data_IF_004331541564
#
_entry.id   IF_004331541564
#
_cell.length_a   1.000
_cell.length_b   1.000
_cell.length_c   1.000
_cell.angle_alpha   90.00
_cell.angle_beta   90.00
_cell.angle_gamma   90.00
#
_symmetry.space_group_name_H-M   'P 1'
#
loop_
_entity.id
_entity.type
_entity.pdbx_description
1 polymer ?
#
# COMPACT_ATOMS: atom_id res chain seq x y z
N UNK A 1 -17.99 -44.88 12.15
CA UNK A 1 -17.87 -43.34 12.48
C UNK A 1 -17.22 -42.53 11.52
N UNK A 2 -17.94 -41.21 11.23
CA UNK A 2 -17.62 -40.75 9.77
C UNK A 2 -16.97 -39.18 10.80
N UNK A 3 -15.38 -38.98 11.14
CA UNK A 3 -15.30 -38.25 11.81
C UNK A 3 -15.30 -36.90 10.61
N UNK A 4 -16.45 -36.02 10.81
CA UNK A 4 -16.58 -34.85 10.17
C UNK A 4 -15.57 -34.07 10.81
N UNK A 5 -14.64 -33.75 9.76
CA UNK A 5 -13.19 -32.88 9.72
C UNK A 5 -13.54 -31.32 9.69
N UNK A 6 -13.32 -31.11 10.68
CA UNK A 6 -13.79 -29.98 10.93
C UNK A 6 -12.68 -28.75 10.21
N UNK A 7 -13.10 -28.62 8.93
CA UNK A 7 -12.01 -27.87 8.50
C UNK A 7 -12.20 -26.13 9.17
N UNK A 8 -10.68 -25.69 9.57
CA UNK A 8 -10.76 -24.46 10.08
C UNK A 8 -11.38 -23.19 9.38
N UNK A 9 -12.03 -22.12 9.54
CA UNK A 9 -12.51 -21.12 9.22
C UNK A 9 -11.32 -20.20 8.87
N UNK A 10 -11.27 -19.90 7.10
CA UNK A 10 -10.29 -18.82 6.99
C UNK A 10 -10.36 -17.68 7.18
N UNK A 11 -9.73 -16.97 7.59
CA UNK A 11 -9.95 -15.24 7.65
C UNK A 11 -10.78 -14.81 6.79
N UNK A 12 -10.83 -15.02 5.39
CA UNK A 12 -11.42 -14.21 4.76
C UNK A 12 -12.96 -14.42 4.95
N UNK A 13 -13.66 -16.30 5.91
CA UNK A 13 -14.80 -16.46 5.89
C UNK A 13 -15.20 -15.77 7.14
N UNK A 14 -13.84 -15.52 8.15
CA UNK A 14 -13.96 -15.08 9.62
C UNK A 14 -14.63 -13.60 9.66
N UNK A 15 -14.30 -12.99 8.81
CA UNK A 15 -14.26 -11.24 8.55
C UNK A 15 -15.25 -11.50 7.41
N UNK A 16 -16.06 -12.70 7.09
CA UNK A 16 -17.27 -12.31 6.09
C UNK A 16 -17.44 -11.79 4.63
N UNK A 17 -16.08 -11.88 3.83
CA UNK A 17 -15.40 -11.42 2.63
C UNK A 17 -15.60 -12.36 1.62
N UNK A 18 -15.74 -13.77 1.82
CA UNK A 18 -16.08 -14.48 1.02
C UNK A 18 -17.67 -14.58 0.36
N UNK A 19 -18.18 -14.05 0.61
CA UNK A 19 -19.98 -13.86 1.09
C UNK A 19 -20.03 -12.00 0.37
N UNK A 20 -18.85 -11.29 0.55
CA UNK A 20 -19.37 -9.91 -0.02
C UNK A 20 -18.85 -9.62 -1.39
N UNK A 21 -20.14 -9.49 -2.33
CA UNK A 21 -19.79 -8.98 -3.74
C UNK A 21 -18.79 -8.12 -3.95
N UNK A 22 -18.50 -6.77 -2.59
CA UNK A 22 -17.41 -6.19 -2.68
C UNK A 22 -15.80 -6.23 -2.73
N UNK A 23 -15.70 -8.09 -2.14
CA UNK A 23 -14.31 -8.18 -2.65
C UNK A 23 -14.22 -8.60 -3.01
N UNK A 24 -12.94 -8.33 -3.90
CA UNK A 24 -12.44 -8.49 -5.60
C UNK A 24 -11.19 -9.48 -5.17
N UNK A 25 -11.19 -10.78 -5.34
CA UNK A 25 -10.25 -11.46 -5.84
C UNK A 25 -9.12 -11.59 -6.84
N UNK A 26 -8.17 -12.29 -6.59
CA UNK A 26 -6.49 -12.40 -7.38
C UNK A 26 -7.54 -12.84 -8.97
N UNK A 27 -7.98 -14.05 -9.09
CA UNK A 27 -8.76 -14.98 -10.02
C UNK A 27 -9.75 -14.20 -10.83
N UNK A 28 -10.43 -12.99 -10.46
CA UNK A 28 -11.71 -11.83 -10.91
C UNK A 28 -11.12 -10.90 -11.48
N UNK A 29 -9.74 -10.57 -11.29
CA UNK A 29 -9.08 -9.36 -12.07
C UNK A 29 -8.73 -9.04 -13.50
N UNK A 30 -8.89 -10.96 -13.64
CA UNK A 30 -8.22 -10.49 -15.53
C UNK A 30 -9.92 -10.33 -16.33
N UNK A 31 -10.94 -10.16 -15.70
CA UNK A 31 -12.66 -10.51 -16.17
C UNK A 31 -12.99 -9.13 -15.91
N UNK A 32 -12.63 -8.36 -15.18
CA UNK A 32 -12.72 -6.83 -14.80
C UNK A 32 -12.25 -6.18 -16.45
N UNK A 33 -13.03 -5.11 -16.13
CA UNK A 33 -12.60 -3.93 -17.23
C UNK A 33 -11.42 -3.59 -16.58
N UNK A 34 -10.74 -2.95 -17.78
CA UNK A 34 -9.37 -2.18 -17.73
C UNK A 34 -9.70 -0.79 -16.70
N UNK A 35 -9.52 -0.38 -15.50
CA UNK A 35 -9.80 1.26 -14.86
C UNK A 35 -8.60 0.56 -13.64
N UNK A 36 -8.56 2.42 -13.13
CA UNK A 36 -7.41 2.32 -12.24
C UNK A 36 -7.42 1.88 -11.15
N UNK A 37 -8.62 1.02 -10.61
CA UNK A 37 -8.54 0.45 -9.93
C UNK A 37 -8.31 -1.25 -9.79
N UNK A 38 -8.61 -1.57 -11.03
CA UNK A 38 -8.12 -2.50 -11.21
C UNK A 38 -6.79 -3.00 -11.93
N UNK A 39 -6.20 -1.69 -12.55
CA UNK A 39 -4.34 -1.81 -12.53
C UNK A 39 -4.35 -1.33 -10.91
N UNK A 40 -4.23 -0.89 -10.15
CA UNK A 40 -3.65 -0.98 -8.53
C UNK A 40 -3.72 -2.17 -8.12
N UNK A 41 -4.65 -2.94 -8.25
CA UNK A 41 -5.28 -4.50 -7.89
C UNK A 41 -4.16 -5.40 -8.68
N UNK A 42 -4.46 -5.57 -9.68
CA UNK A 42 -2.78 -6.13 -10.19
C UNK A 42 -1.54 -5.96 -10.15
N UNK A 43 -1.44 -4.66 -9.86
CA UNK A 43 0.10 -4.35 -8.96
C UNK A 43 0.38 -4.84 -8.10
N UNK A 44 -0.71 -5.01 -6.77
CA UNK A 44 -0.66 -5.40 -5.86
C UNK A 44 -0.22 -7.04 -5.93
N UNK A 45 -0.98 -7.52 -6.74
CA UNK A 45 -1.18 -9.25 -6.94
C UNK A 45 0.51 -9.74 -7.41
N UNK A 46 0.58 -8.84 -8.32
CA UNK A 46 1.92 -8.61 -8.77
C UNK A 46 3.63 -8.86 -8.01
N UNK A 47 3.03 -7.39 -6.76
CA UNK A 47 4.29 -7.34 -6.27
C UNK A 47 4.30 -8.35 -5.33
N UNK A 48 2.95 -9.03 -4.69
CA UNK A 48 2.99 -9.46 -3.63
C UNK A 48 3.72 -10.91 -4.06
N UNK A 49 3.21 -11.42 -5.29
CA UNK A 49 3.97 -12.69 -5.82
C UNK A 49 5.45 -12.21 -6.07
N UNK A 50 6.11 -11.49 -6.45
CA UNK A 50 7.56 -11.04 -6.17
C UNK A 50 8.05 -11.20 -5.38
N UNK A 51 7.61 -10.41 -4.26
CA UNK A 51 8.02 -10.64 -2.86
C UNK A 51 7.71 -12.17 -2.28
N UNK A 52 7.08 -12.90 -2.98
CA UNK A 52 7.03 -14.21 -2.91
C UNK A 52 8.30 -15.58 -3.47
N UNK A 53 8.68 -14.70 -4.54
CA UNK A 53 9.85 -15.62 -5.01
C UNK A 53 11.28 -14.94 -4.37
N UNK A 54 11.00 -13.84 -3.92
CA UNK A 54 12.55 -13.68 -3.01
C UNK A 54 12.77 -13.86 -1.50
N UNK A 55 11.40 -14.37 -0.66
CA UNK A 55 11.58 -14.45 0.68
C UNK A 55 10.59 -15.52 1.37
N UNK A 56 9.92 -16.76 0.10
CA UNK A 56 9.02 -17.42 0.11
C UNK A 56 7.98 -17.20 1.12
N UNK A 57 6.92 -16.35 0.27
CA UNK A 57 5.62 -15.90 0.46
C UNK A 57 5.08 -14.82 0.54
N UNK A 58 4.17 -14.09 -0.23
CA UNK A 58 3.61 -13.46 0.40
C UNK A 58 2.64 -13.61 -0.60
N UNK A 59 1.05 -13.90 -0.92
CA UNK A 59 -0.14 -13.75 -1.21
C UNK A 59 -1.54 -13.18 -1.46
N UNK A 60 -1.22 -12.22 -2.62
CA UNK A 60 -2.56 -11.05 -2.30
C UNK A 60 -4.05 -12.23 -2.33
N UNK A 61 -4.34 -11.54 -1.56
CA UNK A 61 -6.20 -12.49 -1.29
C UNK A 61 -7.14 -11.64 -1.78
N UNK A 62 -6.81 -10.70 -2.02
CA UNK A 62 -8.12 -9.48 -2.61
C UNK A 62 -8.13 -8.00 -1.87
N UNK A 63 -9.05 -8.03 -2.28
CA UNK A 63 -9.64 -6.33 -1.83
C UNK A 63 -10.78 -6.02 -1.37
N UNK A 64 -10.92 -5.55 -0.19
CA UNK A 64 -12.44 -4.67 0.21
C UNK A 64 -12.51 -3.71 -0.80
N UNK A 65 -13.81 -3.64 -1.20
CA UNK A 65 -13.66 -2.30 -2.19
C UNK A 65 -15.34 -1.89 -2.02
N UNK A 66 -15.22 -0.53 -1.92
CA UNK A 66 -16.50 0.58 -2.23
C UNK A 66 -17.24 1.64 -2.76
N UNK A 67 -17.76 1.30 -3.30
CA UNK A 67 -18.83 2.43 -4.39
C UNK A 67 -19.49 2.92 -4.05
N UNK A 68 -19.63 4.36 -4.19
CA UNK A 68 -20.38 5.47 -3.07
C UNK A 68 -21.64 5.52 -4.14
N UNK A 69 -21.42 5.60 -5.78
CA UNK A 69 -22.31 5.76 -6.36
C UNK A 69 -21.88 4.79 -7.41
N UNK A 70 -23.36 4.34 -8.08
CA UNK A 70 -23.16 3.80 -9.65
C UNK A 70 -22.26 3.86 -10.62
N UNK A 71 -21.94 4.99 -10.42
CA UNK A 71 -21.16 5.66 -11.59
C UNK A 71 -19.72 6.53 -11.24
N UNK A 72 -19.77 6.21 -9.89
CA UNK A 72 -18.41 6.72 -9.05
C UNK A 72 -17.16 5.60 -8.95
N UNK A 73 -16.05 6.00 -9.27
CA UNK A 73 -14.94 5.38 -9.60
C UNK A 73 -14.58 3.83 -7.20
N UNK A 74 -15.14 2.77 -7.93
CA UNK A 74 -15.06 2.26 -6.64
C UNK A 74 -13.22 2.16 -6.18
N UNK A 75 -13.28 2.29 -4.83
CA UNK A 75 -12.26 2.37 -3.47
C UNK A 75 -12.16 1.52 -3.51
N UNK A 76 -10.41 0.96 -3.27
CA UNK A 76 -10.22 0.10 -2.58
C UNK A 76 -10.17 0.21 -0.38
N UNK A 77 -11.03 -0.10 0.24
CA UNK A 77 -10.49 0.14 1.59
C UNK A 77 -9.56 -0.27 2.33
N UNK A 78 -9.81 -2.12 2.23
CA UNK A 78 -8.57 -2.90 2.60
C UNK A 78 -8.13 -3.67 1.83
N UNK A 79 -7.06 -3.88 1.81
CA UNK A 79 -6.37 -4.98 1.19
C UNK A 79 -5.87 -6.41 2.22
N UNK A 80 -6.27 -7.53 2.11
CA UNK A 80 -5.67 -8.53 2.57
C UNK A 80 -4.64 -9.73 2.07
N UNK A 81 -3.84 -9.63 2.83
CA UNK A 81 -2.43 -10.75 2.00
C UNK A 81 -2.34 -11.63 3.14
N UNK A 82 -1.59 -12.85 2.68
CA UNK A 82 -1.05 -13.60 3.30
C UNK A 82 0.31 -13.90 3.00
N UNK A 83 1.27 -13.95 4.00
CA UNK A 83 2.40 -14.15 4.22
C UNK A 83 3.06 -14.84 4.78
N UNK A 84 4.53 -15.51 4.45
CA UNK A 84 5.07 -16.54 5.45
C UNK A 84 5.65 -16.24 6.62
N UNK A 85 6.33 -14.73 7.11
CA UNK A 85 6.68 -14.33 7.74
C UNK A 85 6.77 -13.17 8.16
N UNK A 86 6.83 -12.65 9.74
CA UNK A 86 6.72 -11.28 9.90
C UNK A 86 7.78 -9.99 9.33
N UNK A 87 9.13 -10.72 8.88
CA UNK A 87 9.95 -9.92 7.73
C UNK A 87 8.93 -9.61 6.72
N UNK A 88 8.45 -10.76 6.05
CA UNK A 88 7.82 -10.29 4.60
C UNK A 88 6.64 -9.43 5.04
N UNK A 89 5.53 -9.53 6.02
CA UNK A 89 4.64 -8.08 6.67
C UNK A 89 4.68 -6.69 6.39
N UNK A 90 6.47 -6.62 6.90
CA UNK A 90 6.90 -5.58 6.86
C UNK A 90 7.19 -5.05 5.42
N UNK A 91 7.78 -5.54 4.55
CA UNK A 91 7.93 -5.20 3.09
C UNK A 91 6.48 -4.86 2.32
N UNK A 92 5.35 -6.27 2.99
CA UNK A 92 4.24 -5.84 2.39
C UNK A 92 3.52 -4.23 2.58
N UNK A 93 3.59 -3.92 3.71
CA UNK A 93 3.37 -2.74 4.45
C UNK A 93 4.15 -1.50 4.08
N UNK A 94 5.59 -1.66 3.62
CA UNK A 94 5.89 -0.67 2.84
C UNK A 94 5.17 -0.22 1.60
N UNK A 95 5.15 -1.96 0.34
CA UNK A 95 4.73 -1.70 -0.90
C UNK A 95 3.47 -1.03 -1.18
N UNK A 96 2.64 -1.27 -0.18
CA UNK A 96 1.02 -1.06 -0.12
C UNK A 96 1.00 0.64 0.28
N UNK A 97 2.06 1.15 1.52
CA UNK A 97 1.80 2.17 1.40
C UNK A 97 2.50 3.37 0.39
N UNK A 98 3.65 3.01 -0.10
CA UNK A 98 4.47 3.32 -0.96
C UNK A 98 2.95 3.38 -2.62
N UNK A 99 2.38 2.18 -3.00
CA UNK A 99 0.81 2.32 -3.83
C UNK A 99 0.27 3.42 -3.28
N UNK A 100 0.04 3.60 -2.73
CA UNK A 100 -0.71 4.92 -1.73
C UNK A 100 -2.75 5.23 -1.95
N UNK A 101 -2.85 3.35 -2.11
CA UNK A 101 -4.31 3.06 -2.76
C UNK A 101 -4.98 2.81 -1.86
N UNK A 102 -5.09 2.38 -0.69
CA UNK A 102 -5.66 2.05 0.54
C UNK A 102 -5.71 2.39 1.70
N UNK A 103 -6.89 2.35 2.95
CA UNK A 103 -6.30 3.06 3.88
C UNK A 103 -5.69 1.96 4.38
N UNK A 104 -6.25 0.61 4.63
CA UNK A 104 -6.10 -0.21 5.37
C UNK A 104 -5.46 -1.76 4.73
N UNK A 105 -3.84 -2.24 5.41
CA UNK A 105 -4.19 -3.42 4.86
C UNK A 105 -4.14 -4.85 6.41
N UNK A 106 -4.81 -5.75 5.79
CA UNK A 106 -4.24 -6.85 7.23
C UNK A 106 -3.51 -7.98 6.27
N UNK A 107 -2.98 -8.16 7.53
CA UNK A 107 -1.71 -9.15 7.03
C UNK A 107 -1.95 -10.47 7.78
N UNK A 108 -2.35 -11.55 7.35
CA UNK A 108 -2.72 -13.05 8.22
C UNK A 108 -0.91 -13.42 7.82
N UNK A 109 -0.03 -13.97 8.50
CA UNK A 109 1.01 -14.78 9.04
C UNK A 109 0.79 -15.80 9.57
N UNK A 110 1.55 -16.79 9.59
CA UNK A 110 1.34 -18.28 10.42
C UNK A 110 0.75 -18.22 11.83
N UNK A 111 1.66 -17.09 12.38
CA UNK A 111 1.15 -16.58 13.80
C UNK A 111 0.16 -15.61 14.52
N UNK A 112 0.31 -14.72 13.36
CA UNK A 112 -0.35 -13.40 13.42
C UNK A 112 -1.57 -12.99 12.45
N UNK A 113 -1.96 -12.04 13.14
CA UNK A 113 -2.85 -11.16 11.93
C UNK A 113 -2.76 -9.57 12.57
N UNK A 114 -2.37 -9.02 11.63
CA UNK A 114 -1.91 -7.63 11.90
C UNK A 114 -2.53 -6.67 11.23
N UNK A 115 -3.34 -5.67 11.27
CA UNK A 115 -3.40 -4.25 10.60
C UNK A 115 -2.80 -3.28 10.76
N UNK A 116 -2.76 -2.53 9.20
CA UNK A 116 -1.81 -1.69 9.18
C UNK A 116 -2.38 -0.36 8.84
N UNK A 117 -1.79 0.65 8.91
CA UNK A 117 -2.42 1.99 7.81
C UNK A 117 -1.75 1.82 6.85
N UNK A 118 -2.53 2.35 5.78
CA UNK A 118 -1.87 2.12 4.41
C UNK A 118 -1.57 3.32 4.00
N UNK A 119 -1.74 4.02 4.88
CA UNK A 119 -1.35 5.85 4.38
C UNK A 119 -0.30 6.25 5.19
N UNK A 120 0.35 5.25 6.32
CA UNK A 120 1.49 5.41 7.13
C UNK A 120 2.27 4.80 7.03
N UNK A 121 3.62 4.98 7.39
CA UNK A 121 4.81 3.70 7.26
C UNK A 121 5.65 4.27 8.35
N UNK A 122 6.27 3.81 9.08
CA UNK A 122 7.22 4.02 10.19
C UNK A 122 8.59 3.34 9.79
N UNK A 123 9.88 3.76 9.52
CA UNK A 123 11.11 2.79 8.70
C UNK A 123 11.60 2.25 10.20
N UNK A 124 11.71 2.62 11.42
CA UNK A 124 12.24 2.20 12.59
C UNK A 124 11.67 1.13 13.41
N UNK A 125 10.27 1.26 13.16
CA UNK A 125 9.04 0.53 13.97
C UNK A 125 8.08 0.17 13.11
N UNK A 126 7.63 -1.58 13.34
CA UNK A 126 6.65 -1.81 13.01
C UNK A 126 5.85 -1.90 14.24
N UNK A 127 4.65 -0.84 13.58
CA UNK A 127 3.66 -0.83 14.51
C UNK A 127 2.32 -0.81 13.90
N UNK A 128 1.69 -1.89 14.06
CA UNK A 128 0.64 -2.21 13.52
C UNK A 128 -0.66 -1.53 14.40
N UNK A 129 -1.79 -1.23 13.55
CA UNK A 129 -3.58 -0.89 14.47
C UNK A 129 -3.60 -1.76 15.69
N UNK A 130 -3.82 -2.90 14.99
CA UNK A 130 -4.54 -4.00 15.58
C UNK A 130 -3.23 -5.30 15.25
N UNK A 131 -3.06 -5.83 16.47
CA UNK A 131 -2.53 -7.51 16.04
C UNK A 131 -2.94 -8.60 17.35
N UNK A 132 -3.13 -9.74 16.17
CA UNK A 132 -4.11 -11.31 17.32
C UNK A 132 -3.61 -12.23 16.93
N UNK A 133 -2.72 -12.39 17.91
CA UNK A 133 -2.37 -14.31 17.51
C UNK A 133 -3.51 -15.31 16.49
N UNK A 134 -2.77 -15.89 15.70
CA UNK A 134 -4.02 -16.79 14.70
C UNK A 134 -4.11 -17.62 15.64
N UNK A 135 -5.41 -18.08 15.58
CA UNK A 135 -6.27 -18.89 16.42
C UNK A 135 -6.74 -18.78 17.85
N UNK A 136 -6.24 -16.95 18.16
CA UNK A 136 -6.61 -16.49 19.50
C UNK A 136 -8.18 -16.49 19.21
N UNK A 137 -9.10 -16.46 20.45
CA UNK A 137 -10.82 -16.97 20.90
C UNK A 137 -11.31 -15.65 20.59
N UNK A 138 -10.86 -14.59 21.19
CA UNK A 138 -11.19 -13.01 20.83
C UNK A 138 -10.45 -12.46 19.22
N UNK A 139 -9.79 -13.46 18.19
CA UNK A 139 -9.76 -12.68 17.20
C UNK A 139 -10.83 -11.72 16.24
N UNK A 140 -12.29 -12.62 16.28
CA UNK A 140 -13.35 -12.18 15.75
C UNK A 140 -13.88 -10.98 16.83
N UNK A 141 -13.55 -10.74 17.89
CA UNK A 141 -13.75 -9.52 18.51
C UNK A 141 -12.56 -8.54 18.31
N UNK A 142 -11.36 -8.68 18.54
CA UNK A 142 -10.28 -7.62 18.21
C UNK A 142 -10.44 -7.23 16.55
N UNK A 143 -11.07 -8.20 15.38
CA UNK A 143 -10.76 -7.42 14.43
C UNK A 143 -12.47 -7.02 13.53
N UNK A 144 -13.65 -7.12 14.52
CA UNK A 144 -14.69 -6.92 14.34
C UNK A 144 -14.68 -5.71 13.77
N UNK A 145 -14.70 -4.44 13.92
CA UNK A 145 -14.62 -3.29 12.78
C UNK A 145 -13.75 -3.92 11.47
N UNK A 146 -12.92 -4.72 11.14
CA UNK A 146 -12.93 -4.94 10.15
C UNK A 146 -13.73 -6.29 9.41
N UNK A 147 -14.59 -6.36 9.92
CA UNK A 147 -16.03 -7.25 8.97
C UNK A 147 -16.70 -6.73 7.86
N UNK A 148 -17.27 -7.23 7.00
CA UNK A 148 -17.82 -6.69 6.04
C UNK A 148 -18.69 -5.81 6.23
N UNK A 149 -19.39 -6.37 7.29
CA UNK A 149 -20.66 -5.56 7.78
C UNK A 149 -20.65 -4.12 8.28
N UNK A 150 -19.01 -4.19 9.08
CA UNK A 150 -19.11 -2.83 9.60
C UNK A 150 -18.22 -2.14 8.64
N UNK A 151 -17.56 -2.53 7.59
CA UNK A 151 -17.12 -1.43 6.54
C UNK A 151 -18.42 -1.24 5.82
N UNK A 152 -19.55 -1.82 5.85
CA UNK A 152 -20.90 -1.58 4.51
C UNK A 152 -21.45 -0.34 5.74
N UNK A 153 -21.68 -0.83 6.76
CA UNK A 153 -22.56 0.53 7.79
C UNK A 153 -21.99 1.62 7.99
N UNK A 154 -20.62 1.57 7.95
CA UNK A 154 -19.95 2.54 8.01
C UNK A 154 -18.86 2.64 9.98
N UNK A 155 -19.24 1.62 10.74
CA UNK A 155 -18.40 1.67 11.82
C UNK A 155 -17.24 1.20 11.69
N UNK A 156 -16.18 1.09 10.71
CA UNK A 156 -14.43 1.21 10.29
C UNK A 156 -14.24 2.27 10.64
N UNK A 157 -15.27 3.41 9.76
CA UNK A 157 -15.06 4.85 9.72
C UNK A 157 -14.74 5.23 11.57
N UNK A 158 -15.78 5.08 11.94
CA UNK A 158 -16.43 6.17 12.58
C UNK A 158 -15.43 5.34 14.28
N UNK A 159 -14.65 3.82 14.03
CA UNK A 159 -13.65 3.63 15.11
C UNK A 159 -12.38 3.98 14.75
N UNK A 160 -11.68 3.81 13.34
CA UNK A 160 -10.13 4.19 12.94
C UNK A 160 -10.14 5.01 12.25
N UNK A 161 -11.25 6.15 11.49
CA UNK A 161 -10.55 7.00 10.91
C UNK A 161 -9.81 7.96 11.22
N UNK A 162 -9.28 7.91 12.37
CA UNK A 162 -8.44 8.48 13.46
C UNK A 162 -6.85 7.89 13.16
N UNK A 163 -6.59 6.99 12.62
CA UNK A 163 -5.57 6.06 12.79
C UNK A 163 -5.05 6.07 11.06
N UNK A 164 -6.43 6.72 10.30
CA UNK A 164 -5.82 6.70 8.80
C UNK A 164 -5.57 8.59 8.14
N UNK A 165 -4.71 9.15 8.64
CA UNK A 165 -4.62 10.74 8.54
C UNK A 165 -4.11 10.97 6.53
N UNK A 166 -5.36 10.85 5.93
CA UNK A 166 -4.57 11.36 4.63
C UNK A 166 -3.36 11.76 4.10
N UNK A 167 -3.18 12.95 5.06
CA UNK A 167 -2.21 14.26 5.19
C UNK A 167 -0.60 13.19 5.00
N UNK A 168 -0.77 12.35 5.55
CA UNK A 168 0.28 10.98 5.88
C UNK A 168 0.74 10.01 4.26
N UNK A 169 -0.11 10.65 3.59
CA UNK A 169 -0.37 9.90 2.28
C UNK A 169 1.37 10.46 1.54
N UNK A 170 2.24 9.35 0.92
CA UNK A 170 3.34 9.76 0.13
C UNK A 170 3.00 11.15 -1.08
N UNK A 171 1.89 11.32 -1.70
CA UNK A 171 1.93 12.10 -2.63
C UNK A 171 1.27 13.62 -1.32
N UNK A 172 0.93 13.41 -0.33
CA UNK A 172 0.88 14.39 0.22
C UNK A 172 2.29 15.05 1.01
N UNK A 173 2.94 14.50 1.17
CA UNK A 173 4.51 14.21 2.07
C UNK A 173 5.05 15.11 0.92
N UNK A 174 5.12 14.42 -0.22
CA UNK A 174 6.36 14.50 -1.51
C UNK A 174 6.04 15.94 -1.77
N UNK A 175 4.66 16.62 -2.29
CA UNK A 175 4.25 17.73 -2.40
C UNK A 175 4.56 18.86 -0.89
N UNK A 176 4.42 18.55 -0.03
CA UNK A 176 5.05 19.43 1.52
C UNK A 176 6.27 19.46 1.35
N UNK A 177 6.67 18.25 0.96
CA UNK A 177 8.39 18.71 0.63
C UNK A 177 9.10 19.65 -0.58
N UNK A 178 8.37 19.28 -1.49
CA UNK A 178 8.75 20.14 -2.77
C UNK A 178 7.87 21.94 -2.46
N UNK A 179 7.25 21.68 -1.88
CA UNK A 179 6.75 23.27 -1.90
C UNK A 179 7.73 23.76 -0.49
N UNK A 180 8.18 22.84 0.41
CA UNK A 180 9.41 23.77 1.26
C UNK A 180 10.44 23.73 0.69
N UNK A 181 11.32 22.96 -0.95
CA UNK A 181 11.88 23.28 -1.53
C UNK A 181 11.85 24.66 -2.07
N UNK A 182 10.61 24.64 -2.65
CA UNK A 182 10.11 25.93 -3.38
C UNK A 182 10.56 27.50 -2.84
N UNK A 183 10.32 26.95 -1.37
CA UNK A 183 9.77 28.61 -0.98
C UNK A 183 11.62 28.76 -0.78
N UNK A 184 12.34 28.17 -0.20
CA UNK A 184 13.53 27.59 -0.12
C UNK A 184 14.73 28.18 -0.70
N UNK A 185 14.51 27.70 -2.38
CA UNK A 185 14.97 28.46 -3.71
C UNK A 185 14.47 30.01 -3.49
N UNK A 186 13.21 30.05 -3.72
CA UNK A 186 12.58 31.70 -3.61
C UNK A 186 13.35 32.72 -2.77
N UNK A 187 12.93 32.42 -1.13
CA UNK A 187 13.63 33.16 -0.11
C UNK A 187 15.13 33.52 0.05
N UNK A 188 15.69 32.22 -0.04
CA UNK A 188 17.02 32.34 0.47
C UNK A 188 18.10 32.10 -0.86
N UNK A 189 17.43 31.47 -1.69
CA UNK A 189 19.00 31.47 -2.84
C UNK A 189 17.71 32.48 -3.66
N UNK A 190 17.25 33.41 -3.81
CA UNK A 190 16.75 34.63 -4.30
C UNK A 190 16.24 34.15 -6.02
N UNK A 191 15.96 33.10 -5.97
CA UNK A 191 15.27 32.72 -7.15
C UNK A 191 14.41 32.81 -7.80
N UNK A 192 13.70 33.27 -8.62
CA UNK A 192 12.56 33.45 -9.73
C UNK A 192 11.60 32.28 -9.43
N UNK A 193 10.17 32.20 -9.09
CA UNK A 193 9.41 31.28 -9.30
C UNK A 193 9.45 30.47 -10.30
N UNK A 194 9.07 31.10 -11.15
CA UNK A 194 9.09 30.11 -12.55
C UNK A 194 10.71 29.02 -12.97
N UNK A 195 12.13 29.91 -12.22
CA UNK A 195 13.39 29.32 -12.37
C UNK A 195 13.02 28.25 -11.19
N UNK A 196 13.01 28.30 -10.06
CA UNK A 196 12.62 27.52 -9.22
C UNK A 196 11.48 25.99 -9.34
N UNK A 197 10.25 26.30 -9.91
CA UNK A 197 9.64 25.42 -10.31
C UNK A 197 10.26 24.14 -11.53
N UNK A 198 11.36 25.52 -12.49
CA UNK A 198 11.38 24.92 -13.72
C UNK A 198 12.67 23.79 -13.32
N UNK A 199 13.79 23.92 -11.96
CA UNK A 199 14.95 23.33 -11.40
C UNK A 199 14.25 22.18 -10.26
N UNK A 200 13.19 22.66 -9.61
CA UNK A 200 12.45 20.71 -9.05
C UNK A 200 11.93 19.88 -9.91
N UNK A 201 11.23 20.44 -11.23
CA UNK A 201 10.86 19.90 -12.40
C UNK A 201 11.52 18.78 -13.21
N UNK A 202 12.33 19.48 -13.46
CA UNK A 202 13.97 18.57 -13.95
C UNK A 202 14.74 17.85 -13.09
N UNK A 203 14.66 18.25 -11.69
CA UNK A 203 15.44 17.26 -10.85
C UNK A 203 14.42 16.20 -10.36
N UNK A 204 12.95 16.23 -10.48
CA UNK A 204 12.40 15.04 -10.15
C UNK A 204 12.18 14.48 -11.28
N UNK A 205 12.13 14.84 -12.79
CA UNK A 205 12.02 14.42 -13.86
C UNK A 205 13.73 13.13 -13.77
N UNK A 206 14.88 13.82 -13.65
CA UNK A 206 16.27 13.16 -13.53
C UNK A 206 15.96 11.97 -12.60
N UNK A 207 15.03 11.91 -11.57
CA UNK A 207 15.27 11.03 -10.82
C UNK A 207 14.44 10.02 -10.82
N UNK A 208 13.47 10.10 -11.77
CA UNK A 208 11.91 9.41 -12.34
C UNK A 208 13.09 8.47 -14.00
N UNK A 209 13.76 9.47 -14.64
CA UNK A 209 14.28 8.92 -15.56
C UNK A 209 15.54 8.02 -14.78
N UNK A 210 16.12 8.32 -13.82
CA UNK A 210 17.51 7.12 -13.18
C UNK A 210 16.78 6.01 -12.43
N UNK A 211 15.78 6.32 -11.78
CA UNK A 211 14.73 4.98 -10.93
C UNK A 211 14.23 4.04 -12.39
N UNK A 212 13.94 4.35 -13.41
CA UNK A 212 12.96 3.53 -14.37
C UNK A 212 14.40 2.84 -15.17
N UNK A 213 15.76 3.11 -14.32
CA UNK A 213 17.12 2.72 -15.62
C UNK A 213 17.01 3.25 -16.62
N UNK A 214 16.06 4.15 -17.33
CA UNK A 214 16.28 5.07 -18.71
C UNK A 214 17.37 5.91 -18.57
N UNK A 215 17.68 6.96 -17.23
CA UNK A 215 19.52 6.84 -17.41
C UNK A 215 20.65 6.09 -17.07
N UNK A 216 20.66 5.01 -17.50
CA UNK A 216 21.83 4.37 -16.85
C UNK A 216 22.61 4.78 -16.73
N UNK A 217 23.83 4.14 -15.50
CA UNK A 217 25.63 4.30 -15.87
C UNK A 217 25.89 4.71 -17.30
N UNK A 218 25.46 3.25 -17.96
CA UNK A 218 26.44 3.61 -19.33
C UNK A 218 26.10 4.83 -20.22
N UNK A 219 24.88 5.55 -20.14
CA UNK A 219 24.54 6.55 -20.57
C UNK A 219 24.56 7.74 -20.31
N UNK A 220 25.26 7.53 -19.08
CA UNK A 220 25.52 9.39 -17.78
C UNK A 220 27.25 9.01 -18.52
N UNK A 221 27.86 7.77 -18.53
CA UNK A 221 30.01 7.75 -18.86
C UNK A 221 29.62 8.09 -19.90
N UNK A 222 28.94 7.69 -21.11
CA UNK A 222 28.78 8.45 -22.84
C UNK A 222 28.69 9.59 -22.39
N UNK A 223 28.15 10.30 -21.58
CA UNK A 223 28.12 11.68 -21.81
C UNK A 223 29.08 12.78 -20.58
N UNK A 224 30.23 12.12 -20.40
CA UNK A 224 31.48 12.25 -19.40
C UNK A 224 30.47 12.74 -18.13
N UNK A 225 29.38 12.25 -17.99
CA UNK A 225 28.43 12.56 -16.40
C UNK A 225 28.67 11.07 -15.73
N UNK A 226 29.58 11.36 -13.81
CA UNK A 226 30.02 10.92 -13.39
C UNK A 226 28.27 10.14 -12.07
N UNK A 227 27.91 9.13 -12.55
CA UNK A 227 27.05 8.90 -11.75
C UNK A 227 26.80 8.86 -10.11
N UNK A 228 27.90 9.11 -10.06
CA UNK A 228 27.89 9.04 -8.05
C UNK A 228 28.03 10.39 -8.02
N UNK A 229 28.04 11.43 -8.79
CA UNK A 229 28.30 12.75 -8.37
C UNK A 229 26.78 13.40 -8.55
N UNK A 230 25.97 12.76 -9.77
CA UNK A 230 24.52 13.41 -10.23
C UNK A 230 23.52 13.57 -9.20
N UNK A 231 23.51 13.13 -8.18
CA UNK A 231 22.35 13.33 -6.59
C UNK A 231 22.72 13.19 -5.40
N UNK A 232 24.56 13.54 -5.47
CA UNK A 232 25.31 13.54 -3.82
C UNK A 232 25.02 15.21 -3.23
N UNK A 233 24.46 14.79 -2.12
CA UNK A 233 24.61 15.99 -1.37
C UNK A 233 26.28 16.22 -1.05
N UNK A 234 26.76 17.48 -1.73
CA UNK A 234 28.07 18.26 -1.65
C UNK A 234 27.43 19.75 -0.13
#
# INVERSE_FOLDING_TARGET
RYSLGFRPMTLLETLGYSRSATFIRPDQLQQLPANELVFALRLADQKCQTLSAETAAGQFQGAYVLQREANSPATPVIYLVQVASDAAARRVHQFVWNQNQTPFLIVESPSTVRVYPGFSFDRDTDRPLCEVAQGAADLLEQLSAFRAESIDDGSLWKEWAHAVDPSQRVDEALLRDLRVLDQRLQHHDGMDRTASHALIGKFVYLKYLRHRGILSNKKLAKWEIDPDHLFTDR
#
